data_IF_238619156758
#
_entry.id   IF_238619156758
#
_cell.length_a   1.000
_cell.length_b   1.000
_cell.length_c   1.000
_cell.angle_alpha   90.00
_cell.angle_beta   90.00
_cell.angle_gamma   90.00
#
_symmetry.space_group_name_H-M   'P 1'
#
loop_
_entity.id
_entity.type
_entity.pdbx_description
1 polymer ?
#
# COMPACT_ATOMS: atom_id res chain seq x y z
N UNK A 1 22.39 18.00 23.12
CA UNK A 1 21.90 16.61 23.57
C UNK A 1 21.04 16.39 22.88
N UNK A 2 21.38 15.22 22.14
CA UNK A 2 20.97 14.05 21.70
C UNK A 2 19.79 13.56 22.46
N UNK A 3 18.15 13.75 22.87
CA UNK A 3 17.76 12.75 23.40
C UNK A 3 16.93 11.72 22.72
N UNK A 4 17.62 10.28 22.82
CA UNK A 4 17.31 9.22 21.83
C UNK A 4 15.89 9.34 22.65
N UNK A 5 15.05 9.05 22.16
CA UNK A 5 13.80 8.80 22.76
C UNK A 5 14.14 6.92 22.40
N UNK A 6 14.00 6.56 23.68
CA UNK A 6 13.72 5.00 23.90
C UNK A 6 12.49 4.66 23.47
N UNK A 7 12.01 3.72 22.38
CA UNK A 7 10.95 3.11 22.40
C UNK A 7 10.47 2.22 23.44
N UNK A 8 9.93 2.15 23.77
CA UNK A 8 9.21 1.21 25.17
C UNK A 8 9.26 -0.46 24.94
N UNK A 9 8.96 -0.69 23.79
CA UNK A 9 8.82 -1.53 22.74
C UNK A 9 9.91 -2.46 22.00
N UNK A 10 10.62 -3.23 22.38
CA UNK A 10 11.89 -3.60 21.55
C UNK A 10 11.18 -4.77 20.59
N UNK A 11 9.77 -5.17 20.69
CA UNK A 11 9.35 -6.13 19.77
C UNK A 11 8.29 -5.79 18.96
N UNK A 12 8.13 -4.13 19.42
CA UNK A 12 6.91 -3.02 18.19
C UNK A 12 6.37 -2.55 19.04
N UNK A 13 4.79 -1.82 19.01
CA UNK A 13 3.94 -1.48 19.54
C UNK A 13 2.88 -2.66 19.65
N UNK A 14 2.63 -2.85 20.98
CA UNK A 14 1.20 -4.34 21.08
C UNK A 14 0.25 -4.25 20.07
N UNK A 15 -0.34 -5.28 19.94
CA UNK A 15 -1.62 -4.98 18.58
C UNK A 15 -2.67 -4.26 19.48
N UNK A 16 -3.41 -3.38 19.26
CA UNK A 16 -4.54 -2.56 19.38
C UNK A 16 -5.51 -3.69 19.55
N UNK A 17 -6.66 -3.68 20.74
CA UNK A 17 -7.67 -4.19 21.25
C UNK A 17 -8.72 -4.11 19.71
N UNK A 18 -9.21 -5.19 19.83
CA UNK A 18 -10.62 -5.13 18.52
C UNK A 18 -11.70 -3.95 18.53
N UNK A 19 -11.86 -3.33 20.21
CA UNK A 19 -12.51 -2.29 20.47
C UNK A 19 -11.97 -1.11 20.00
N UNK A 20 -10.94 -1.15 20.27
CA UNK A 20 -10.01 0.35 19.35
C UNK A 20 -9.38 0.52 18.25
N UNK A 21 -9.93 -0.49 17.40
CA UNK A 21 -9.43 -0.88 16.05
C UNK A 21 -11.17 -0.35 15.60
N UNK A 22 -12.26 -0.78 16.30
CA UNK A 22 -13.50 -0.61 15.87
C UNK A 22 -13.95 1.38 16.05
N UNK A 23 -13.38 1.52 17.84
CA UNK A 23 -13.20 2.83 17.49
C UNK A 23 -13.05 3.69 16.46
N UNK A 24 -11.32 3.67 16.08
CA UNK A 24 -10.75 4.15 14.88
C UNK A 24 -11.21 4.20 13.40
N UNK A 25 -12.26 2.81 13.38
CA UNK A 25 -12.82 2.96 12.14
C UNK A 25 -14.45 3.88 12.20
N UNK A 26 -15.02 3.98 13.25
CA UNK A 26 -16.01 4.52 13.68
C UNK A 26 -16.09 6.22 13.26
N UNK A 27 -14.76 6.90 14.28
CA UNK A 27 -14.00 7.72 13.87
C UNK A 27 -14.33 8.37 12.48
N UNK A 28 -13.46 7.37 11.34
CA UNK A 28 -12.68 7.68 10.16
C UNK A 28 -14.29 7.31 9.22
N UNK A 29 -15.65 6.78 9.72
CA UNK A 29 -16.99 6.34 8.76
C UNK A 29 -16.95 7.49 7.75
N UNK A 30 -17.00 8.42 8.69
CA UNK A 30 -17.03 9.56 7.01
C UNK A 30 -16.67 9.87 6.51
N UNK A 31 -15.37 9.31 6.12
CA UNK A 31 -14.41 9.62 5.62
C UNK A 31 -14.95 8.59 4.10
N UNK A 32 -15.29 7.25 4.58
CA UNK A 32 -15.38 6.51 3.13
C UNK A 32 -17.40 5.89 3.04
N UNK A 33 -18.04 6.26 3.99
CA UNK A 33 -19.50 5.71 4.29
C UNK A 33 -20.22 6.18 2.69
N UNK A 34 -19.73 7.57 2.50
CA UNK A 34 -20.66 7.57 1.24
C UNK A 34 -20.18 6.05 -0.22
N UNK A 35 -19.22 6.29 -0.37
CA UNK A 35 -18.28 5.26 -1.27
C UNK A 35 -19.12 3.64 -0.70
N UNK A 36 -18.79 3.00 0.65
CA UNK A 36 -19.21 2.10 0.88
C UNK A 36 -20.64 1.42 0.48
N UNK A 37 -21.49 2.95 0.36
CA UNK A 37 -22.98 2.92 -0.07
C UNK A 37 -23.30 2.57 -0.95
N UNK A 38 -22.52 3.09 -1.94
CA UNK A 38 -22.51 3.27 -3.83
C UNK A 38 -23.71 4.23 -3.56
N UNK A 39 -23.99 5.39 -3.31
CA UNK A 39 -25.48 5.86 -3.45
C UNK A 39 -26.64 5.19 -2.62
N UNK A 40 -26.85 3.45 -2.26
CA UNK A 40 -27.55 3.87 -1.70
C UNK A 40 -27.94 4.50 0.02
N UNK A 41 -28.13 5.58 0.38
CA UNK A 41 -28.27 5.74 1.60
C UNK A 41 -29.28 4.92 2.25
N UNK A 42 -30.30 4.69 2.03
CA UNK A 42 -31.41 3.91 2.59
C UNK A 42 -30.53 2.38 3.18
N UNK A 43 -29.51 1.77 3.14
CA UNK A 43 -29.08 0.52 3.31
C UNK A 43 -27.90 1.15 4.52
N UNK A 44 -27.90 2.36 4.77
CA UNK A 44 -27.40 3.07 6.24
C UNK A 44 -26.33 1.82 6.75
N UNK A 45 -26.30 1.96 7.85
CA UNK A 45 -26.03 1.05 9.19
C UNK A 45 -25.90 -0.44 9.05
N UNK A 46 -26.84 -1.01 8.52
CA UNK A 46 -26.96 -2.48 8.31
C UNK A 46 -25.79 -3.06 7.33
N UNK A 47 -25.16 -1.87 6.94
CA UNK A 47 -23.69 -2.44 5.59
C UNK A 47 -22.79 -1.80 6.31
N UNK A 48 -22.53 -0.95 7.00
CA UNK A 48 -21.67 -0.14 7.60
C UNK A 48 -20.93 -0.76 8.58
N UNK A 49 -22.28 -0.97 9.51
CA UNK A 49 -21.42 -1.98 10.58
C UNK A 49 -20.96 -3.15 10.42
N UNK A 50 -21.70 -4.26 9.75
CA UNK A 50 -21.03 -5.29 9.53
C UNK A 50 -19.45 -5.03 8.53
N UNK A 51 -19.32 -4.03 7.80
CA UNK A 51 -18.52 -3.97 7.27
C UNK A 51 -16.98 -3.86 8.45
N UNK A 52 -17.27 -2.72 9.56
CA UNK A 52 -16.50 -2.27 10.39
C UNK A 52 -16.37 -3.63 11.01
N UNK A 53 -17.17 -4.44 11.91
CA UNK A 53 -16.73 -5.73 12.58
C UNK A 53 -16.09 -6.18 11.52
N UNK A 54 -16.01 -6.46 10.55
CA UNK A 54 -15.34 -7.81 9.59
C UNK A 54 -13.84 -6.64 9.78
N UNK A 55 -13.44 -5.51 9.40
CA UNK A 55 -12.38 -5.14 9.24
C UNK A 55 -11.39 -4.92 10.94
N UNK A 56 -12.05 -4.89 11.71
CA UNK A 56 -11.67 -4.56 12.90
C UNK A 56 -10.86 -6.31 13.46
N UNK A 57 -12.06 -7.09 13.00
CA UNK A 57 -11.80 -8.53 13.23
C UNK A 57 -10.24 -9.02 12.38
N UNK A 58 -10.59 -8.53 11.02
CA UNK A 58 -9.18 -9.17 10.13
C UNK A 58 -8.16 -8.02 10.63
N UNK A 59 -8.15 -7.18 11.08
CA UNK A 59 -7.27 -6.30 11.62
C UNK A 59 -6.05 -6.75 12.01
N UNK A 60 -6.39 -7.84 13.25
CA UNK A 60 -5.81 -8.61 14.21
C UNK A 60 -4.76 -7.68 14.88
N UNK A 61 -5.18 -6.71 15.48
CA UNK A 61 -4.66 -5.71 16.27
C UNK A 61 -3.63 -4.53 15.33
N UNK A 62 -3.51 -4.47 13.72
CA UNK A 62 -2.75 -3.54 13.36
C UNK A 62 -4.07 -2.35 12.70
N UNK A 63 -3.60 -1.03 13.04
CA UNK A 63 -3.85 0.15 12.79
C UNK A 63 -3.49 0.28 11.46
N UNK A 64 -2.13 -0.17 10.68
CA UNK A 64 -1.85 -0.07 9.16
C UNK A 64 -2.64 -0.63 8.24
N UNK A 65 -3.24 -1.78 8.69
CA UNK A 65 -4.32 -2.69 8.19
C UNK A 65 -5.92 -1.71 8.18
N UNK A 66 -6.22 -1.08 8.58
CA UNK A 66 -7.23 -0.54 8.32
C UNK A 66 -7.31 1.00 7.83
N UNK A 67 -5.77 1.31 7.90
CA UNK A 67 -5.52 2.78 6.52
C UNK A 67 -5.46 2.20 5.41
N UNK A 68 -4.91 0.90 4.95
CA UNK A 68 -5.07 0.72 3.48
C UNK A 68 -6.96 0.08 3.10
N UNK A 69 -7.20 -0.90 4.11
CA UNK A 69 -8.61 -0.74 3.93
C UNK A 69 -9.57 0.09 3.46
N UNK A 70 -9.41 1.53 4.32
CA UNK A 70 -9.99 2.65 4.39
C UNK A 70 -9.70 3.40 2.99
N UNK A 71 -8.72 3.18 3.08
CA UNK A 71 -8.07 4.40 1.33
C UNK A 71 -8.50 3.33 0.38
N UNK A 72 -8.30 2.01 0.07
CA UNK A 72 -8.86 1.56 -0.76
C UNK A 72 -10.50 1.37 -1.25
N UNK A 73 -10.98 1.70 -0.06
CA UNK A 73 -12.75 2.19 -0.09
C UNK A 73 -12.87 3.25 -0.44
N UNK A 74 -11.98 4.35 0.00
CA UNK A 74 -12.13 6.02 -0.43
C UNK A 74 -11.90 5.76 -2.05
N UNK A 75 -11.00 5.09 -2.67
CA UNK A 75 -10.46 5.15 -4.13
C UNK A 75 -11.44 4.18 -4.64
N UNK A 76 -12.37 3.28 -4.61
CA UNK A 76 -13.43 2.61 -5.07
C UNK A 76 -13.14 1.09 -5.50
N UNK A 77 -11.74 0.93 -4.93
CA UNK A 77 -11.05 -0.37 -5.28
C UNK A 77 -11.58 -1.91 -4.21
N UNK A 78 -12.54 -1.74 -3.40
CA UNK A 78 -13.42 -2.03 -2.72
C UNK A 78 -14.80 -2.01 -2.48
N UNK A 79 -15.29 -2.44 -3.60
CA UNK A 79 -16.96 -2.96 -3.31
C UNK A 79 -17.47 -3.53 -2.14
N UNK A 80 -18.48 -3.00 -1.71
CA UNK A 80 -19.30 -3.55 -0.23
C UNK A 80 -19.29 -5.30 -0.35
N UNK A 81 -19.90 -5.20 -1.35
CA UNK A 81 -20.25 -6.81 -1.46
C UNK A 81 -19.06 -7.98 -1.85
N UNK A 82 -17.74 -7.35 -1.82
CA UNK A 82 -16.41 -7.77 -2.02
C UNK A 82 -15.71 -7.65 -0.67
N UNK A 83 -16.20 -7.82 0.92
CA UNK A 83 -16.36 -7.78 2.08
C UNK A 83 -15.76 -9.25 1.95
N UNK A 84 -16.02 -10.20 1.69
CA UNK A 84 -16.23 -11.70 1.77
C UNK A 84 -14.63 -11.80 1.05
N UNK A 85 -13.77 -11.22 0.67
CA UNK A 85 -12.66 -11.19 0.03
C UNK A 85 -11.46 -10.18 0.77
N UNK A 86 -11.89 -9.77 1.59
CA UNK A 86 -10.84 -9.20 2.46
C UNK A 86 -10.15 -9.61 3.10
N UNK A 87 -8.76 -9.41 2.29
CA UNK A 87 -7.66 -10.11 3.08
C UNK A 87 -7.49 -10.20 5.27
N UNK A 88 -7.08 -11.37 5.56
CA UNK A 88 -6.63 -11.28 6.57
C UNK A 88 -5.42 -11.07 7.17
N UNK A 89 -5.16 -9.58 8.06
CA UNK A 89 -4.09 -9.34 8.42
C UNK A 89 -3.16 -8.60 7.30
N UNK A 90 -2.10 -7.81 7.69
CA UNK A 90 -1.37 -7.31 6.97
C UNK A 90 -0.58 -7.44 5.84
N UNK A 91 -0.46 -9.31 6.24
CA UNK A 91 0.70 -10.23 5.36
C UNK A 91 -0.20 -10.44 3.70
N UNK A 92 -1.66 -10.74 4.26
CA UNK A 92 -2.72 -10.91 2.81
C UNK A 92 -2.67 -10.02 2.89
N UNK A 93 -3.08 -9.08 3.12
CA UNK A 93 -3.45 -8.14 2.22
C UNK A 93 -1.89 -7.37 1.18
N UNK A 94 -0.78 -7.38 1.58
CA UNK A 94 0.72 -7.24 0.73
C UNK A 94 0.50 -8.30 -0.57
N UNK A 95 0.34 -9.91 -0.13
CA UNK A 95 0.03 -10.70 -0.78
C UNK A 95 -0.48 -10.55 -2.16
N UNK A 96 -2.26 -10.33 -1.83
CA UNK A 96 -3.11 -9.28 -2.62
C UNK A 96 -2.46 -8.31 -3.59
N UNK A 97 -1.67 -7.45 -2.84
CA UNK A 97 -1.48 -6.31 -3.52
C UNK A 97 -0.37 -6.73 -4.78
N UNK A 98 0.42 -7.58 -4.20
CA UNK A 98 1.55 -7.94 -5.05
C UNK A 98 1.18 -9.18 -6.23
N UNK A 99 0.27 -9.69 -5.92
CA UNK A 99 -0.77 -10.20 -6.93
C UNK A 99 -1.54 -10.08 -8.05
N UNK A 100 -2.06 -8.58 -7.41
CA UNK A 100 -2.58 -7.54 -8.75
C UNK A 100 -1.43 -6.91 -9.69
N UNK A 101 -0.54 -7.00 -9.16
CA UNK A 101 1.10 -6.37 -10.16
C UNK A 101 1.57 -7.44 -11.07
N UNK A 102 1.18 -8.73 -11.35
CA UNK A 102 1.37 -10.17 -11.76
C UNK A 102 0.21 -9.96 -13.29
N UNK A 103 -0.80 -9.18 -13.40
CA UNK A 103 -1.56 -8.96 -14.26
C UNK A 103 -1.60 -7.69 -14.98
N UNK A 104 -2.04 -8.04 -16.14
CA UNK A 104 -2.22 -6.84 -16.90
C UNK A 104 -1.04 -5.78 -18.00
N UNK A 105 -1.59 -5.61 -18.50
CA UNK A 105 -0.53 -4.73 -19.71
C UNK A 105 0.88 -4.16 -19.23
N UNK A 106 0.90 -3.86 -17.90
CA UNK A 106 2.40 -2.97 -16.83
C UNK A 106 3.07 -4.41 -15.91
N UNK A 107 2.40 -5.70 -16.88
CA UNK A 107 2.79 -6.98 -14.99
C UNK A 107 4.22 -6.70 -15.62
N UNK A 108 5.04 -6.50 -16.35
CA UNK A 108 6.57 -6.88 -16.77
C UNK A 108 7.13 -5.30 -16.26
N UNK A 109 6.33 -4.16 -15.96
CA UNK A 109 7.28 -3.38 -15.77
C UNK A 109 7.07 -3.50 -13.94
N UNK A 110 5.80 -3.59 -12.84
CA UNK A 110 5.42 -3.31 -11.92
C UNK A 110 6.03 -3.71 -11.34
N UNK A 111 6.77 -5.48 -11.37
CA UNK A 111 7.69 -6.30 -10.97
C UNK A 111 8.90 -5.35 -9.93
N UNK A 112 9.63 -5.11 -11.70
CA UNK A 112 10.53 -4.46 -11.61
C UNK A 112 10.88 -3.12 -10.92
N UNK A 113 9.70 -2.10 -11.09
CA UNK A 113 9.34 -0.99 -10.99
C UNK A 113 9.49 -1.04 -8.66
N UNK A 114 8.79 -1.89 -8.44
CA UNK A 114 8.05 -2.04 -6.90
C UNK A 114 9.22 -2.51 -6.74
N UNK A 115 9.91 -3.64 -6.93
CA UNK A 115 11.30 -3.94 -6.89
C UNK A 115 12.24 -3.23 -6.40
N UNK A 116 12.81 -2.31 -7.20
CA UNK A 116 13.65 -0.96 -7.15
C UNK A 116 13.29 -0.04 -6.18
N UNK A 117 11.99 0.39 -6.26
CA UNK A 117 11.94 1.03 -4.51
C UNK A 117 11.54 0.00 -3.28
N UNK A 118 11.31 -1.17 -3.40
CA UNK A 118 11.79 -2.19 -1.92
C UNK A 118 13.48 -1.91 -1.56
N UNK A 119 14.55 -1.96 -2.54
CA UNK A 119 15.72 -1.74 -2.59
C UNK A 119 15.99 -0.46 -1.94
N UNK A 120 15.42 0.67 -2.43
CA UNK A 120 15.91 2.00 -2.04
C UNK A 120 16.14 2.26 -0.64
N UNK A 121 16.80 2.56 -0.04
CA UNK A 121 16.88 2.98 1.36
C UNK A 121 15.90 4.22 1.55
N UNK A 122 16.24 5.25 0.72
CA UNK A 122 15.76 6.50 -0.11
C UNK A 122 14.67 6.74 -0.62
N UNK A 123 13.87 8.02 -0.86
CA UNK A 123 13.24 8.03 -2.11
C UNK A 123 14.23 8.01 -2.87
N UNK A 124 14.06 7.80 -4.16
CA UNK A 124 13.90 7.87 -5.59
C UNK A 124 13.57 9.10 -6.43
N UNK A 125 13.78 9.55 -6.78
CA UNK A 125 13.15 10.82 -7.81
C UNK A 125 12.82 10.07 -9.46
N UNK A 126 11.68 10.14 -10.06
CA UNK A 126 11.18 9.84 -10.90
C UNK A 126 12.84 9.12 -12.35
N UNK A 127 13.73 10.29 -12.10
CA UNK A 127 14.73 10.20 -13.21
C UNK A 127 15.73 9.18 -12.74
N UNK A 128 15.62 8.99 -11.38
CA UNK A 128 16.31 7.98 -11.34
C UNK A 128 15.50 6.37 -10.92
N UNK A 129 14.92 6.60 -10.70
CA UNK A 129 14.00 4.96 -11.33
C UNK A 129 14.10 5.05 -12.73
N UNK A 130 13.38 5.73 -13.65
CA UNK A 130 13.72 5.69 -15.00
C UNK A 130 15.16 4.87 -15.33
N UNK A 131 16.25 6.02 -14.66
CA UNK A 131 18.01 5.21 -15.09
C UNK A 131 18.04 3.75 -14.60
N UNK A 132 17.55 3.70 -13.52
CA UNK A 132 17.60 2.04 -12.98
C UNK A 132 17.05 1.21 -13.84
N UNK A 133 15.72 1.92 -14.22
CA UNK A 133 14.98 0.28 -15.13
C UNK A 133 16.01 0.22 -16.22
N UNK A 134 16.08 1.41 -16.98
CA UNK A 134 16.64 1.35 -18.04
C UNK A 134 18.25 0.60 -18.37
N UNK A 135 18.94 1.23 -16.91
CA UNK A 135 20.36 -0.07 -17.23
C UNK A 135 20.11 -1.63 -16.96
N UNK A 136 18.98 -1.56 -16.52
CA UNK A 136 18.54 -3.07 -16.23
C UNK A 136 17.73 -3.85 -17.98
N UNK A 137 17.04 -2.74 -18.69
CA UNK A 137 16.51 -3.45 -19.89
C UNK A 137 14.64 -3.74 -19.60
N UNK A 138 14.61 -3.02 -18.75
CA UNK A 138 13.58 -2.74 -18.00
C UNK A 138 12.35 -1.84 -18.63
N UNK A 139 12.73 -0.91 -19.44
CA UNK A 139 12.04 0.02 -20.11
C UNK A 139 12.77 0.21 -21.41
N UNK A 140 11.93 0.93 -22.21
CA UNK A 140 12.96 1.26 -23.59
C UNK A 140 13.69 2.60 -23.71
N UNK A 141 14.10 2.67 -24.45
CA UNK A 141 15.21 4.42 -24.53
C UNK A 141 14.04 5.19 -24.48
N UNK A 142 14.69 6.52 -24.32
CA UNK A 142 13.27 7.67 -24.63
C UNK A 142 12.53 7.86 -23.91
N UNK A 143 11.39 8.78 -24.66
CA UNK A 143 10.12 9.32 -24.00
C UNK A 143 9.11 7.91 -23.69
N UNK A 144 9.03 7.38 -24.87
CA UNK A 144 8.17 5.50 -24.19
C UNK A 144 8.64 5.20 -22.93
N UNK A 145 9.91 4.92 -22.46
CA UNK A 145 10.49 4.60 -21.63
C UNK A 145 9.67 5.23 -19.89
N UNK A 146 9.70 6.76 -20.81
CA UNK A 146 9.54 7.68 -19.31
C UNK A 146 8.01 7.46 -19.26
N UNK A 147 7.13 7.72 -20.12
CA UNK A 147 5.82 7.53 -20.09
C UNK A 147 5.49 6.66 -19.18
N UNK A 148 5.73 5.38 -19.37
CA UNK A 148 6.10 4.09 -19.15
C UNK A 148 5.54 3.58 -17.29
N UNK A 149 7.08 4.10 -17.23
CA UNK A 149 7.28 4.45 -15.51
C UNK A 149 6.24 5.70 -14.74
N UNK A 150 6.05 6.41 -15.58
CA UNK A 150 5.18 7.65 -15.35
C UNK A 150 3.33 7.00 -14.91
N UNK A 151 3.13 6.21 -15.81
CA UNK A 151 2.01 5.20 -15.61
C UNK A 151 2.43 3.64 -14.52
N UNK A 152 3.36 3.18 -14.65
CA UNK A 152 3.28 2.18 -13.41
C UNK A 152 3.48 3.23 -11.97
N UNK A 153 4.17 4.60 -11.50
CA UNK A 153 3.89 4.64 -10.61
C UNK A 153 2.65 4.97 -10.34
N UNK A 154 2.12 5.44 -11.46
CA UNK A 154 0.28 6.18 -10.99
C UNK A 154 -0.34 4.72 -10.90
N UNK A 155 -0.20 3.32 -11.34
CA UNK A 155 -0.38 2.10 -10.97
C UNK A 155 -0.52 1.45 -9.84
N UNK A 156 0.41 1.77 -8.87
CA UNK A 156 1.39 1.77 -8.14
C UNK A 156 1.01 2.86 -6.80
N UNK A 157 0.44 3.82 -7.00
CA UNK A 157 0.30 5.07 -6.15
C UNK A 157 -0.50 4.65 -4.63
N UNK A 158 -1.12 3.54 -4.31
CA UNK A 158 -1.67 3.20 -3.19
C UNK A 158 0.08 2.78 -2.18
N UNK A 159 0.80 2.31 -3.10
CA UNK A 159 1.93 1.41 -1.99
C UNK A 159 2.72 2.72 -2.09
N UNK A 160 3.00 3.87 -2.60
CA UNK A 160 3.26 4.75 -2.48
C UNK A 160 3.41 6.06 -1.65
N UNK A 161 4.57 6.28 -1.47
CA UNK A 161 4.45 7.88 -0.55
C UNK A 161 5.28 8.63 -1.23
N UNK A 162 5.38 10.06 -1.77
CA UNK A 162 5.80 11.40 -1.56
C UNK A 162 6.99 11.86 -0.42
N UNK A 163 8.00 11.42 -0.76
CA UNK A 163 8.87 12.57 0.05
C UNK A 163 10.03 12.82 -0.52
N UNK A 164 10.99 14.07 0.05
CA UNK A 164 12.03 14.62 -0.46
C UNK A 164 13.15 13.67 -0.64
N UNK A 165 13.66 13.50 -1.69
CA UNK A 165 15.07 12.61 -1.79
C UNK A 165 16.09 13.65 -1.23
N UNK A 166 17.30 13.23 -1.53
CA UNK A 166 18.83 13.45 -0.68
C UNK A 166 18.87 15.03 -1.06
N UNK A 167 18.58 15.17 -2.72
CA UNK A 167 18.79 16.47 -3.37
C UNK A 167 17.93 17.49 -3.36
N UNK A 168 16.52 17.03 -2.43
CA UNK A 168 15.32 18.16 -2.18
C UNK A 168 14.46 18.15 -3.27
N UNK A 169 14.48 17.01 -4.15
CA UNK A 169 13.45 16.84 -4.97
C UNK A 169 12.22 15.78 -4.69
N UNK A 170 10.83 15.81 -5.07
CA UNK A 170 9.99 15.02 -4.95
C UNK A 170 10.49 13.59 -5.48
N UNK A 171 10.95 12.63 -4.41
CA UNK A 171 10.97 11.60 -4.25
C UNK A 171 9.51 10.46 -4.28
N UNK A 172 9.89 9.14 -4.58
CA UNK A 172 8.67 8.41 -4.59
C UNK A 172 9.97 6.97 -3.46
N UNK A 173 8.97 6.63 -2.49
CA UNK A 173 9.47 5.55 -1.78
C UNK A 173 8.20 4.36 -1.52
N UNK A 174 8.52 3.06 -1.32
CA UNK A 174 7.36 2.73 -0.64
C UNK A 174 6.79 3.08 1.00
N UNK A 175 5.22 3.32 1.14
CA UNK A 175 4.91 3.81 1.88
C UNK A 175 4.73 3.54 3.61
N UNK A 176 5.17 1.95 3.71
CA UNK A 176 5.25 1.22 4.61
C UNK A 176 6.81 -0.09 4.65
N UNK A 177 7.63 0.10 5.52
CA UNK A 177 8.47 -0.51 6.18
C UNK A 177 7.90 -1.98 5.96
N UNK A 178 6.96 -2.84 6.49
CA UNK A 178 6.25 -4.00 6.27
C UNK A 178 5.96 -4.57 4.62
N UNK A 179 5.57 -3.34 4.36
CA UNK A 179 5.85 -4.09 2.89
C UNK A 179 6.86 -4.28 1.99
N UNK A 180 7.76 -3.04 2.30
CA UNK A 180 9.22 -3.29 1.42
C UNK A 180 9.51 -4.72 2.26
N UNK A 181 9.56 -5.06 3.42
CA UNK A 181 10.25 -6.20 4.15
C UNK A 181 9.48 -7.75 3.26
N UNK A 182 8.00 -7.27 3.32
CA UNK A 182 7.55 -8.59 2.40
C UNK A 182 7.97 -8.79 1.06
N UNK A 183 8.24 -7.41 0.18
CA UNK A 183 8.96 -7.61 -1.01
C UNK A 183 9.59 -8.26 -1.11
N UNK A 184 10.93 -7.66 -0.22
CA UNK A 184 12.28 -8.22 0.00
C UNK A 184 12.35 -10.03 0.32
N UNK A 185 11.48 -10.26 0.95
CA UNK A 185 11.39 -11.86 1.65
C UNK A 185 10.51 -13.02 0.40
N UNK A 186 10.30 -12.44 -0.87
CA UNK A 186 9.17 -13.32 -1.25
C UNK A 186 9.92 -13.48 -3.15
N UNK A 187 9.59 -14.94 -2.75
CA UNK A 187 10.87 -15.63 -3.92
C UNK A 187 10.48 -15.25 -4.83
N UNK A 188 9.43 -14.52 -5.51
CA UNK A 188 8.79 -14.30 -6.97
C UNK A 188 9.19 -13.18 -7.22
N UNK A 189 9.67 -12.41 -6.49
CA UNK A 189 10.58 -11.07 -6.42
C UNK A 189 12.03 -11.03 -6.37
N UNK A 190 12.26 -12.23 -6.22
CA UNK A 190 13.99 -12.70 -6.49
C UNK A 190 14.59 -12.14 -7.94
N UNK A 191 15.13 -11.21 -8.09
CA UNK A 191 15.94 -10.94 -9.62
C UNK A 191 17.01 -12.64 -9.73
N UNK A 192 16.88 -13.01 -10.65
CA UNK A 192 17.99 -13.84 -10.92
C UNK A 192 19.53 -12.53 -11.25
N UNK A 193 20.26 -12.78 -10.70
CA UNK A 193 21.75 -11.73 -10.66
C UNK A 193 22.58 -12.19 -11.49
#
# INVERSE_FOLDING_TARGET
>A
SNSRVVIPYPNGLPAMQIQDIRSMLLERIGLFRNKLLAGDKEKGDEVVNPFIDLVAKRAEGLPLFVNYVTQDVQQGNYPLDGTANLPKGLTAYHEKLIEGLGVGALKELLTPLVATLAMANEPLAEREIITFLRLRDRIPDGDAGDTLVAKGLAAIASMLRRAPDPEGEDGYMLHHLSLREHILTTETMSYPV
#
